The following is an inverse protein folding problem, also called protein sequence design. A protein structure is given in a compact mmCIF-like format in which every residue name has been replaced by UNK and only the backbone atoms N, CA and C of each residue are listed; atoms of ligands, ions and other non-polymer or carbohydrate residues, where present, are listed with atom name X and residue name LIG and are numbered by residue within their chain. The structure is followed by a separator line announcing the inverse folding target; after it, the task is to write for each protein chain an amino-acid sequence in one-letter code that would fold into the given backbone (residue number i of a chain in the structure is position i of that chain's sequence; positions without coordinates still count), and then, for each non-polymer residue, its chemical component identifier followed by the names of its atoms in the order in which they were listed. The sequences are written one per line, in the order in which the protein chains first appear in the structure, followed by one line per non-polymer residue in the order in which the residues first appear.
data_IF_811099129300
#
_entry.id   IF_811099129300
#
_cell.length_a   1.000
_cell.length_b   1.000
_cell.length_c   1.000
_cell.angle_alpha   90.00
_cell.angle_beta   90.00
_cell.angle_gamma   90.00
#
_symmetry.space_group_name_H-M   'P 1'
#
loop_
_entity.id
_entity.type
_entity.pdbx_description
1 polymer ?
#
# COMPACT_ATOMS: atom_id res chain seq x y z
N UNK A 1 -9.20 17.30 18.08
CA UNK A 1 -8.47 16.00 18.20
C UNK A 1 -7.08 16.11 17.64
N UNK A 2 -6.26 15.66 18.01
CA UNK A 2 -4.68 15.61 17.68
C UNK A 2 -4.73 14.21 16.65
N UNK A 3 -4.28 14.43 15.31
CA UNK A 3 -3.77 13.82 14.75
C UNK A 3 -2.44 13.41 14.36
N UNK A 4 -1.89 12.50 13.95
CA UNK A 4 -0.60 11.88 13.97
C UNK A 4 -0.82 11.25 12.59
N UNK A 5 0.45 11.86 11.75
CA UNK A 5 0.73 10.62 10.21
C UNK A 5 1.81 9.97 10.18
N UNK A 6 2.08 9.29 10.51
CA UNK A 6 3.20 7.95 10.60
C UNK A 6 3.55 7.23 9.05
N UNK A 7 4.69 8.15 8.62
CA UNK A 7 5.34 7.08 7.34
C UNK A 7 6.72 6.48 7.45
N UNK A 8 7.23 5.88 6.95
CA UNK A 8 8.99 5.52 6.94
C UNK A 8 9.51 6.84 6.09
N UNK A 9 10.57 7.44 6.39
CA UNK A 9 11.68 7.93 6.20
C UNK A 9 11.89 7.14 4.80
N UNK A 10 12.39 7.93 3.60
CA UNK A 10 13.14 8.20 2.27
C UNK A 10 12.29 7.31 1.57
N UNK A 11 10.86 7.16 1.36
CA UNK A 11 10.19 5.99 0.79
C UNK A 11 9.32 7.11 -0.47
N UNK A 12 8.36 6.15 -1.16
CA UNK A 12 7.36 6.59 -2.39
C UNK A 12 6.50 7.00 -2.16
N UNK A 13 5.90 6.87 -1.04
CA UNK A 13 4.59 8.03 0.25
C UNK A 13 4.61 9.22 0.60
N UNK A 14 6.55 9.09 0.80
CA UNK A 14 6.03 10.76 1.48
C UNK A 14 5.60 12.08 1.18
N UNK A 15 5.47 12.59 -0.65
CA UNK A 15 4.81 13.00 -0.95
C UNK A 15 3.17 12.99 -0.55
N UNK A 16 2.53 12.28 -0.44
CA UNK A 16 1.15 12.22 0.06
C UNK A 16 0.68 12.24 1.12
N UNK A 17 2.29 11.48 2.13
CA UNK A 17 1.96 11.76 3.83
C UNK A 17 1.73 13.54 3.88
N UNK A 18 2.84 14.21 3.76
CA UNK A 18 2.52 15.42 3.00
C UNK A 18 1.44 16.67 2.95
N UNK A 19 0.73 16.16 1.77
CA UNK A 19 -0.54 16.06 1.41
C UNK A 19 -1.44 16.05 2.04
N UNK A 20 -1.45 15.21 2.86
CA UNK A 20 -2.27 14.26 3.82
C UNK A 20 -2.20 15.15 5.03
N UNK A 21 -0.96 15.64 5.38
CA UNK A 21 -0.60 16.55 6.58
C UNK A 21 -1.23 17.97 6.33
N UNK A 22 -1.21 18.71 5.15
CA UNK A 22 -1.82 19.47 4.54
C UNK A 22 -3.39 19.29 4.61
N UNK A 23 -3.97 18.57 4.15
CA UNK A 23 -5.46 18.59 4.16
C UNK A 23 -6.05 18.59 5.97
N UNK A 24 -5.44 17.87 6.80
CA UNK A 24 -5.84 17.94 8.10
C UNK A 24 -5.31 18.61 9.35
N UNK A 25 -6.09 19.99 9.52
CA UNK A 25 -6.25 20.76 9.96
C UNK A 25 -6.03 19.90 11.94
N UNK A 26 -4.89 20.75 12.44
CA UNK A 26 -4.14 20.09 13.59
C UNK A 26 -3.66 18.71 13.67
N UNK A 27 -2.85 18.56 12.63
CA UNK A 27 -2.52 17.40 12.33
C UNK A 27 -0.81 17.46 12.22
N UNK A 28 0.07 16.27 12.89
CA UNK A 28 1.75 16.49 12.54
C UNK A 28 1.86 14.95 11.52
N UNK A 29 3.07 15.31 11.09
CA UNK A 29 3.59 14.36 10.03
C UNK A 29 5.36 13.81 11.09
N UNK A 30 5.29 12.53 10.87
CA UNK A 30 6.49 11.50 11.47
C UNK A 30 7.02 10.58 10.92
N UNK A 31 8.50 10.67 11.30
CA UNK A 31 8.54 9.05 10.38
C UNK A 31 9.18 8.51 11.22
N UNK A 32 9.20 8.65 12.85
CA UNK A 32 9.69 7.53 13.66
C UNK A 32 8.19 7.38 15.07
N UNK A 33 7.82 6.05 15.11
CA UNK A 33 6.76 6.11 15.96
C UNK A 33 7.26 6.03 17.61
N UNK A 34 8.55 6.47 17.57
CA UNK A 34 9.02 6.97 18.99
C UNK A 34 8.96 8.31 19.35
N UNK A 35 7.99 8.93 18.39
CA UNK A 35 7.70 10.59 18.81
C UNK A 35 6.11 10.98 18.97
N UNK A 36 5.46 9.80 19.11
CA UNK A 36 4.61 9.96 19.26
C UNK A 36 3.72 9.52 20.10
N UNK A 37 3.08 10.25 20.90
CA UNK A 37 2.53 10.17 22.37
C UNK A 37 1.00 11.14 22.48
N UNK A 38 -0.35 10.46 22.72
CA UNK A 38 -0.84 10.98 23.20
C UNK A 38 -1.79 11.76 22.25
N UNK A 39 -1.81 11.26 21.39
CA UNK A 39 -2.94 11.12 19.86
C UNK A 39 -4.19 10.76 19.97
N UNK A 40 -5.02 11.61 19.49
CA UNK A 40 -6.69 10.79 19.28
C UNK A 40 -6.50 9.87 18.16
N UNK A 41 -5.88 9.76 16.91
CA UNK A 41 -5.57 9.10 15.84
C UNK A 41 -4.65 9.46 15.19
N UNK A 42 -3.90 8.06 15.18
CA UNK A 42 -2.24 8.17 14.41
C UNK A 42 -2.76 7.13 13.10
N UNK A 43 -2.47 7.66 11.56
CA UNK A 43 -2.56 7.40 10.48
C UNK A 43 -0.86 6.47 10.09
N UNK A 44 -1.38 5.54 9.99
CA UNK A 44 0.37 4.47 10.13
C UNK A 44 0.33 3.89 8.47
N UNK A 45 0.97 4.83 7.97
CA UNK A 45 0.89 4.38 6.40
C UNK A 45 2.30 4.65 5.89
N UNK A 46 2.12 2.99 5.29
CA UNK A 46 3.60 2.83 4.50
C UNK A 46 4.44 2.95 5.31
N UNK A 47 4.27 2.20 6.91
CA UNK A 47 5.03 2.37 7.40
C UNK A 47 6.00 0.82 8.07
N UNK A 48 7.49 0.83 7.74
CA UNK A 48 8.25 -0.62 7.25
C UNK A 48 8.76 -1.26 8.76
N UNK A 49 8.67 -0.53 9.81
CA UNK A 49 9.36 -0.71 11.47
C UNK A 49 8.16 -1.20 12.14
N UNK A 50 8.23 -2.48 12.45
CA UNK A 50 7.16 -3.14 14.06
C UNK A 50 6.64 -2.02 14.92
N UNK A 51 5.77 -1.97 14.66
CA UNK A 51 4.93 -1.46 16.07
C UNK A 51 4.65 -2.05 17.40
N UNK A 52 5.46 -1.70 18.69
CA UNK A 52 5.14 -2.82 19.64
C UNK A 52 4.00 -2.17 20.34
N UNK A 53 3.32 -3.38 21.29
CA UNK A 53 2.50 -2.69 22.22
C UNK A 53 2.02 -1.87 22.63
N UNK A 54 3.25 -1.09 23.36
CA UNK A 54 3.00 0.19 24.11
C UNK A 54 3.57 1.34 23.66
N UNK A 55 3.55 1.61 22.09
CA UNK A 55 3.19 2.71 21.07
C UNK A 55 1.78 2.35 20.94
N UNK A 56 1.20 1.14 20.94
CA UNK A 56 -0.33 1.09 20.48
C UNK A 56 -0.92 1.90 21.78
N UNK A 57 -0.87 1.37 23.04
CA UNK A 57 -1.52 1.54 24.32
C UNK A 57 -1.14 3.68 24.44
N UNK A 58 -0.17 4.35 23.65
CA UNK A 58 -0.15 5.66 24.68
C UNK A 58 -1.05 6.43 23.05
N UNK A 59 -1.89 6.10 22.41
CA UNK A 59 -2.41 6.46 21.48
C UNK A 59 -4.03 5.79 21.97
N UNK A 60 -4.96 6.82 21.38
CA UNK A 60 -6.11 6.35 21.23
C UNK A 60 -6.91 5.22 20.31
N UNK A 61 -6.28 5.99 18.98
CA UNK A 61 -6.75 4.79 17.61
C UNK A 61 -5.55 4.90 16.80
N UNK A 62 -4.88 3.37 17.00
CA UNK A 62 -4.14 3.28 15.53
C UNK A 62 -4.44 2.70 14.36
N UNK A 63 -4.83 3.58 13.27
CA UNK A 63 -5.28 3.30 12.10
C UNK A 63 -4.28 2.71 10.97
N UNK A 64 -4.60 1.83 10.36
CA UNK A 64 -3.89 0.91 8.96
C UNK A 64 -4.56 1.24 7.80
N UNK A 65 -4.30 0.97 6.77
CA UNK A 65 -4.81 1.04 5.39
C UNK A 65 -3.45 -0.24 4.72
N UNK A 66 -4.50 -1.31 4.15
CA UNK A 66 -3.92 -2.28 3.75
C UNK A 66 -4.41 -2.73 2.64
N UNK A 67 -4.12 -2.81 1.14
CA UNK A 67 -4.65 -2.81 0.17
C UNK A 67 -4.76 -4.39 -0.29
N UNK A 68 -5.89 -5.06 0.63
CA UNK A 68 -6.36 -6.54 1.03
C UNK A 68 -7.78 -6.47 1.83
N UNK A 69 -8.62 -6.93 1.20
CA UNK A 69 -9.77 -7.96 1.55
C UNK A 69 -9.12 -8.74 2.79
N UNK A 70 -9.00 -8.22 4.45
CA UNK A 70 -8.37 -8.95 5.38
C UNK A 70 -9.83 -9.32 5.73
N UNK A 71 -9.54 -11.01 6.00
CA UNK A 71 -7.89 -11.40 6.32
C UNK A 71 -7.17 -11.97 5.28
N UNK A 72 -7.74 -12.03 3.90
CA UNK A 72 -6.68 -12.30 3.29
C UNK A 72 -5.94 -11.21 2.47
N UNK A 73 -5.31 -11.89 2.17
CA UNK A 73 -3.78 -10.74 1.79
C UNK A 73 -2.98 -9.96 2.27
N UNK A 74 -2.94 -10.37 3.96
CA UNK A 74 -1.81 -10.25 4.86
C UNK A 74 -0.28 -10.13 4.05
N UNK A 75 0.52 -8.93 5.24
CA UNK A 75 1.92 -9.11 4.23
C UNK A 75 2.46 -7.84 3.97
N UNK A 76 3.17 -8.69 2.71
CA UNK A 76 3.95 -7.19 1.90
C UNK A 76 3.37 -6.92 0.34
N UNK A 77 3.23 -5.94 -0.08
CA UNK A 77 3.18 -5.14 -1.09
C UNK A 77 1.86 -5.84 -2.05
N UNK A 78 0.18 -6.04 -1.21
CA UNK A 78 -0.75 -6.52 -1.22
C UNK A 78 -0.95 -6.18 -2.72
N UNK A 79 -1.21 -4.91 -3.11
CA UNK A 79 -1.79 -4.24 -4.67
C UNK A 79 -0.81 -5.19 -5.74
N UNK A 80 0.26 -5.32 -5.62
CA UNK A 80 1.02 -5.58 -6.81
C UNK A 80 0.89 -7.30 -6.69
N UNK A 81 0.77 -8.15 -5.60
CA UNK A 81 0.49 -9.11 -5.54
C UNK A 81 -0.43 -9.42 -6.48
N UNK A 82 -1.17 -9.02 -6.18
CA UNK A 82 -3.21 -9.00 -6.61
C UNK A 82 -3.21 -8.07 -8.00
N UNK A 83 -2.28 -7.34 -8.15
CA UNK A 83 -2.23 -7.05 -10.27
C UNK A 83 -1.41 -8.20 -10.71
N UNK A 84 -0.52 -8.95 -9.85
CA UNK A 84 0.15 -10.03 -10.84
C UNK A 84 -0.49 -11.27 -10.92
N UNK A 85 -1.57 -11.33 -9.80
CA UNK A 85 -2.91 -12.45 -10.14
C UNK A 85 -4.15 -12.07 -11.16
N UNK A 86 -3.76 -11.20 -11.82
CA UNK A 86 -4.55 -10.78 -13.30
C UNK A 86 -6.53 -9.85 -12.10
N UNK A 87 -5.97 -9.53 -11.10
CA UNK A 87 -7.16 -8.57 -10.46
C UNK A 87 -7.29 -7.00 -10.80
N UNK A 88 -8.20 -6.49 -10.92
CA UNK A 88 -8.20 -4.99 -11.24
C UNK A 88 -9.34 -4.70 -10.71
N UNK A 89 -9.72 -5.31 -9.51
CA UNK A 89 -10.72 -4.78 -8.77
C UNK A 89 -9.92 -5.07 -7.43
N UNK A 90 -9.24 -3.89 -6.21
CA UNK A 90 -8.46 -4.33 -5.58
C UNK A 90 -9.49 -3.53 -3.70
N UNK A 91 -9.58 -4.73 -3.09
CA UNK A 91 -10.43 -4.29 -1.69
C UNK A 91 -9.01 -3.36 -1.37
N UNK A 92 -9.20 -2.37 -0.07
CA UNK A 92 -8.44 -2.05 0.63
C UNK A 92 -9.30 -2.20 1.57
N UNK A 93 -8.32 -2.12 3.26
CA UNK A 93 -9.01 -2.42 4.67
C UNK A 93 -8.25 -1.44 5.33
N UNK A 94 -9.26 -0.63 6.28
CA UNK A 94 -8.88 0.40 6.95
C UNK A 94 -9.18 0.15 8.31
N UNK A 95 -8.07 -0.34 8.99
CA UNK A 95 -8.43 -1.34 10.84
C UNK A 95 -7.54 -0.32 11.66
N UNK A 96 -8.01 -0.93 12.90
CA UNK A 96 -7.54 -0.68 14.22
C UNK A 96 -6.09 -1.74 14.18
N UNK A 97 -4.92 -1.14 14.32
CA UNK A 97 -3.87 -1.89 14.57
C UNK A 97 -3.72 -2.50 16.06
N UNK A 98 -3.27 -3.89 15.69
CA UNK A 98 -3.34 -4.32 17.28
C UNK A 98 -1.67 -5.19 17.32
N UNK A 99 -1.54 -5.86 18.15
CA UNK A 99 0.17 -6.71 17.78
C UNK A 99 0.40 -7.74 17.16
N UNK A 100 -0.36 -7.88 15.80
CA UNK A 100 -0.01 -9.04 14.88
C UNK A 100 -0.48 -8.05 13.51
N UNK A 101 0.60 -8.05 13.00
CA UNK A 101 0.61 -7.74 11.87
C UNK A 101 -0.88 -8.18 10.93
N UNK A 102 -1.41 -7.04 10.47
CA UNK A 102 -2.56 -7.05 9.74
C UNK A 102 -4.12 -7.47 10.28
N UNK A 103 -4.03 -7.78 11.83
CA UNK A 103 -5.09 -8.47 12.39
C UNK A 103 -5.91 -7.44 12.65
N UNK A 104 -5.73 -6.44 13.24
CA UNK A 104 -7.17 -5.94 14.05
C UNK A 104 -8.38 -5.67 13.45
N UNK A 105 -9.38 -4.93 13.56
CA UNK A 105 -10.84 -4.64 13.36
C UNK A 105 -10.83 -3.80 12.41
N UNK A 106 -11.74 -4.14 11.69
CA UNK A 106 -11.98 -3.54 10.22
C UNK A 106 -13.04 -2.24 10.47
N UNK A 107 -12.77 -1.11 10.27
CA UNK A 107 -13.60 -0.06 10.41
C UNK A 107 -14.32 -0.05 8.96
N UNK A 108 -13.23 0.04 8.14
CA UNK A 108 -13.85 0.30 6.52
C UNK A 108 -13.17 -0.62 5.39
N UNK A 109 -13.79 -1.23 4.62
CA UNK A 109 -13.27 -1.81 3.38
C UNK A 109 -14.32 -0.90 2.11
N UNK A 110 -13.02 -0.62 1.10
CA UNK A 110 -13.36 -0.25 -0.23
C UNK A 110 -12.38 -1.09 -1.43
N UNK A 111 -13.49 -0.87 -2.71
CA UNK A 111 -12.69 -1.40 -4.10
C UNK A 111 -11.76 -0.15 -4.82
N UNK A 112 -10.92 -0.48 -4.85
CA UNK A 112 -10.10 0.64 -5.89
C UNK A 112 -10.04 -0.51 -7.47
N UNK A 113 -10.72 0.40 -8.48
CA UNK A 113 -10.32 -0.11 -9.60
C UNK A 113 -9.92 0.31 -10.50
N UNK A 114 -8.98 -0.33 -11.51
CA UNK A 114 -8.00 -0.81 -12.18
C UNK A 114 -8.52 -1.02 -13.68
N UNK A 115 -7.86 -0.02 -14.74
CA UNK A 115 -8.15 -0.28 -15.80
C UNK A 115 -7.54 -1.45 -16.58
N UNK A 116 -6.25 -1.95 -15.80
CA UNK A 116 -5.04 -3.16 -16.19
C UNK A 116 -4.26 -2.50 -16.98
N UNK A 117 -4.43 -1.84 -17.26
CA UNK A 117 -2.88 -1.04 -18.17
C UNK A 117 -1.91 -0.17 -17.22
N UNK A 118 -2.54 0.28 -15.83
CA UNK A 118 -1.85 1.04 -14.93
C UNK A 118 -0.14 0.34 -15.14
N UNK A 119 0.89 1.33 -15.12
CA UNK A 119 2.37 0.71 -14.94
C UNK A 119 2.48 1.41 -13.24
N UNK A 120 3.50 1.00 -13.45
CA UNK A 120 4.49 0.99 -12.08
C UNK A 120 4.08 2.26 -10.46
N UNK A 121 4.19 3.19 -11.41
CA UNK A 121 3.70 4.92 -10.78
C UNK A 121 2.77 5.41 -10.70
N UNK A 122 1.53 4.73 -11.82
CA UNK A 122 0.02 5.32 -11.56
C UNK A 122 -0.48 4.27 -10.91
N UNK A 123 0.11 2.58 -10.86
CA UNK A 123 -0.40 2.34 -9.45
C UNK A 123 -0.30 2.67 -8.24
N UNK A 124 1.05 3.22 -8.11
CA UNK A 124 1.10 4.11 -6.96
C UNK A 124 0.88 4.90 -6.46
N UNK A 125 0.47 5.81 -7.06
CA UNK A 125 -0.37 7.22 -7.13
C UNK A 125 -1.97 6.89 -7.18
N UNK A 126 -2.36 5.72 -7.90
CA UNK A 126 -3.69 5.39 -7.17
C UNK A 126 -3.88 4.70 -6.08
N UNK A 127 -2.81 4.00 -5.54
CA UNK A 127 -2.56 3.31 -3.95
C UNK A 127 -2.61 4.68 -3.23
N UNK A 128 -1.78 5.16 -3.09
CA UNK A 128 -1.94 6.62 -2.37
C UNK A 128 -2.97 7.64 -2.15
N UNK A 129 -3.53 7.90 -3.52
CA UNK A 129 -4.64 8.67 -3.33
C UNK A 129 -5.92 7.71 -2.42
N UNK A 130 -6.17 6.67 -2.71
CA UNK A 130 -7.10 5.83 -2.43
C UNK A 130 -7.03 5.55 -1.03
N UNK A 131 -5.47 5.65 -0.46
CA UNK A 131 -5.20 5.26 1.19
C UNK A 131 -5.91 6.82 1.60
N UNK A 132 -5.10 7.95 0.93
CA UNK A 132 -5.92 9.61 1.24
C UNK A 132 -7.41 9.89 1.74
N UNK A 133 -8.09 9.35 0.66
CA UNK A 133 -9.36 9.22 0.54
C UNK A 133 -9.93 8.59 1.57
N UNK A 134 -8.94 7.26 2.05
CA UNK A 134 -10.24 6.49 3.37
C UNK A 134 -9.66 7.46 4.49
N UNK A 135 -8.42 7.85 4.90
CA UNK A 135 -8.17 8.56 6.01
C UNK A 135 -9.37 9.52 6.15
N UNK A 136 -9.69 10.34 5.32
CA UNK A 136 -10.26 11.35 5.12
C UNK A 136 -12.00 11.14 5.68
N UNK A 137 -12.26 10.14 4.92
CA UNK A 137 -13.39 9.35 4.81
C UNK A 137 -13.65 8.94 6.99
N UNK A 138 -12.53 8.03 7.10
CA UNK A 138 -12.64 7.78 8.43
C UNK A 138 -13.14 8.74 9.20
N UNK A 139 -12.08 10.09 9.34
CA UNK A 139 -12.52 11.44 9.75
C UNK A 139 -13.50 12.38 9.90
N UNK A 140 -14.45 11.76 8.61
CA UNK A 140 -15.76 12.24 8.98
C UNK A 140 -16.98 11.49 9.36
N UNK A 141 -16.40 10.30 9.44
CA UNK A 141 -17.33 8.94 10.46
C UNK A 141 -16.93 8.88 11.70
N UNK A 142 -15.75 9.22 12.33
CA UNK A 142 -15.76 9.24 13.43
C UNK A 142 -15.91 10.14 14.64
N UNK A 143 -16.78 10.71 15.72
CA UNK A 143 -16.21 9.31 16.14
C UNK A 143 -17.06 8.18 16.32
N UNK A 144 -18.68 7.90 15.07
CA UNK A 144 -19.48 7.01 15.30
C UNK A 144 -19.38 5.70 14.60
N UNK A 145 -18.09 5.47 13.73
CA UNK A 145 -17.79 4.37 12.94
C UNK A 145 -17.46 3.44 13.88
N UNK A 146 -17.90 2.36 13.76
CA UNK A 146 -17.72 1.00 14.42
C UNK A 146 -16.73 -0.21 14.09
N UNK A 147 -15.62 -0.24 14.39
CA UNK A 147 -15.08 -1.47 13.68
C UNK A 147 -15.70 -3.07 14.06
N UNK A 148 -15.18 -3.84 13.13
CA UNK A 148 -15.90 -5.67 12.91
C UNK A 148 -14.65 -6.20 13.08
N UNK A 149 -14.84 -7.34 13.53
CA UNK A 149 -13.50 -7.83 13.46
C UNK A 149 -13.45 -8.86 12.10
N UNK A 150 -12.07 -8.91 11.91
CA UNK A 150 -12.13 -9.96 10.52
C UNK A 150 -12.55 -11.67 10.20
N UNK A 151 -13.42 -11.51 9.18
CA UNK A 151 -13.80 -13.14 9.63
C UNK A 151 -13.53 -13.34 8.14
N UNK A 152 -12.93 -14.96 8.64
CA UNK A 152 -13.14 -16.00 6.74
C UNK A 152 -11.37 -16.11 7.02
N UNK A 153 -10.99 -16.96 6.06
CA UNK A 153 -9.51 -17.50 6.14
C UNK A 153 -8.37 -16.71 5.76
N UNK A 154 -7.36 -16.67 6.45
CA UNK A 154 -6.15 -15.67 6.29
C UNK A 154 -5.23 -16.36 5.26
N UNK A 155 -4.56 -15.74 4.53
CA UNK A 155 -3.86 -15.79 3.70
C UNK A 155 -2.78 -14.82 3.80
N UNK A 156 -1.05 -14.51 2.70
CA UNK A 156 -0.36 -13.89 3.38
C UNK A 156 0.62 -13.86 1.98
N UNK A 157 0.96 -12.33 1.71
CA UNK A 157 2.05 -12.37 0.60
C UNK A 157 3.36 -11.93 1.17
N UNK A 158 4.16 -12.77 0.39
CA UNK A 158 6.00 -12.76 0.71
C UNK A 158 6.28 -11.65 0.36
N UNK A 159 7.45 -11.03 0.90
CA UNK A 159 7.87 -9.60 0.75
C UNK A 159 8.82 -10.40 -0.52
N UNK A 160 8.70 -9.15 -1.74
CA UNK A 160 9.38 -9.35 -2.91
C UNK A 160 10.52 -8.96 -2.87
N UNK A 161 11.40 -9.47 -4.22
CA UNK A 161 12.87 -9.55 -4.04
C UNK A 161 13.29 -8.76 -5.55
N UNK A 162 14.00 -8.33 -5.93
CA UNK A 162 15.02 -7.86 -7.48
C UNK A 162 14.39 -9.28 -8.46
N UNK A 163 14.53 -10.48 -7.51
CA UNK A 163 14.41 -11.90 -8.53
C UNK A 163 13.21 -11.78 -8.93
N UNK A 164 12.30 -11.41 -7.91
CA UNK A 164 10.50 -11.52 -8.90
C UNK A 164 10.33 -10.81 -9.95
N UNK A 165 10.86 -10.31 -10.76
CA UNK A 165 11.14 -9.02 -11.41
C UNK A 165 11.54 -9.63 -12.76
N UNK A 166 11.49 -11.35 -12.82
CA UNK A 166 12.40 -11.61 -13.92
C UNK A 166 11.53 -12.54 -14.70
N UNK A 167 11.70 -12.16 -15.81
CA UNK A 167 11.20 -12.41 -17.29
C UNK A 167 11.47 -14.03 -17.60
N UNK A 168 10.68 -14.62 -17.96
CA UNK A 168 10.96 -15.88 -18.85
C UNK A 168 10.85 -15.64 -20.54
N UNK A 169 11.68 -15.84 -21.34
CA UNK A 169 12.44 -14.84 -22.22
C UNK A 169 11.35 -16.13 -23.42
N UNK A 170 11.10 -17.21 -23.07
CA UNK A 170 10.04 -18.17 -23.82
C UNK A 170 8.23 -17.97 -23.81
N UNK A 171 8.44 -16.88 -22.99
CA UNK A 171 6.55 -16.44 -23.00
C UNK A 171 6.74 -15.13 -23.78
N UNK A 172 5.31 -15.04 -24.08
CA UNK A 172 4.48 -13.44 -24.54
C UNK A 172 5.10 -12.51 -23.57
N UNK A 173 5.33 -11.41 -23.74
CA UNK A 173 5.16 -9.98 -23.08
C UNK A 173 3.65 -9.81 -23.18
N UNK A 174 2.02 -10.54 -23.03
CA UNK A 174 1.10 -10.26 -22.71
C UNK A 174 0.63 -11.55 -21.53
N UNK A 175 1.21 -12.65 -21.99
CA UNK A 175 1.46 -13.54 -20.76
C UNK A 175 2.13 -13.30 -19.63
N UNK A 176 2.72 -12.35 -19.59
CA UNK A 176 3.76 -11.18 -18.51
C UNK A 176 3.80 -10.35 -17.98
N UNK A 177 2.59 -9.64 -19.03
CA UNK A 177 2.46 -8.10 -18.56
C UNK A 177 1.83 -7.61 -17.31
N UNK A 178 0.93 -8.17 -16.60
CA UNK A 178 1.34 -7.78 -15.41
C UNK A 178 2.63 -7.73 -14.06
N UNK A 179 3.36 -8.72 -14.59
CA UNK A 179 4.38 -8.53 -13.80
C UNK A 179 5.45 -7.47 -14.54
N UNK A 180 5.39 -7.25 -15.60
CA UNK A 180 6.26 -6.06 -16.46
C UNK A 180 5.56 -4.69 -16.07
N UNK A 181 4.46 -4.77 -15.73
CA UNK A 181 3.75 -3.58 -15.31
C UNK A 181 3.92 -3.08 -13.86
N UNK A 182 3.93 -3.79 -13.17
CA UNK A 182 4.30 -3.76 -11.40
C UNK A 182 5.64 -3.55 -11.42
N UNK A 183 7.08 -3.50 -12.32
CA UNK A 183 8.23 -3.61 -12.02
C UNK A 183 8.74 -2.26 -12.30
N UNK A 184 9.33 -1.37 -10.66
CA UNK A 184 10.08 -0.22 -10.98
C UNK A 184 10.58 0.00 -12.28
N UNK A 185 10.94 0.99 -12.92
CA UNK A 185 12.20 1.05 -13.83
C UNK A 185 13.48 1.76 -12.90
N UNK A 186 13.08 2.29 -11.82
CA UNK A 186 14.18 2.66 -11.02
C UNK A 186 14.84 1.56 -10.01
N UNK A 187 14.00 1.34 -9.24
CA UNK A 187 14.61 0.10 -8.12
C UNK A 187 14.49 -1.11 -8.74
N UNK A 188 13.70 -1.50 -8.52
CA UNK A 188 13.33 -3.23 -9.04
C UNK A 188 12.82 -3.17 -10.79
N UNK A 189 13.68 -3.41 -11.70
CA UNK A 189 13.46 -2.98 -13.12
C UNK A 189 12.95 -4.67 -13.37
N UNK A 190 12.49 -4.65 -14.45
CA UNK A 190 12.12 -5.90 -15.04
C UNK A 190 13.21 -6.59 -16.40
N UNK A 191 13.59 -8.03 -15.64
CA UNK A 191 14.45 -7.97 -16.71
C UNK A 191 14.49 -9.71 -16.80
N UNK A 192 15.66 -10.40 -17.48
CA UNK A 192 15.58 -11.58 -18.16
C UNK A 192 17.30 -11.77 -18.98
N UNK A 193 17.22 -13.50 -18.69
CA UNK A 193 18.37 -13.73 -19.14
C UNK A 193 18.76 -14.09 -20.51
N UNK A 194 19.58 -14.18 -21.47
CA UNK A 194 19.98 -14.48 -22.64
C UNK A 194 21.29 -15.36 -22.85
N UNK A 195 21.89 -16.49 -23.24
CA UNK A 195 23.03 -16.72 -23.61
C UNK A 195 24.04 -16.31 -22.10
N UNK A 196 23.34 -16.96 -21.02
CA UNK A 196 23.83 -16.17 -19.45
C UNK A 196 24.32 -14.45 -19.55
N UNK A 197 23.58 -13.63 -20.01
CA UNK A 197 23.68 -12.17 -19.94
C UNK A 197 22.41 -11.96 -19.62
N UNK A 198 22.53 -11.07 -18.66
CA UNK A 198 21.11 -10.44 -17.80
C UNK A 198 20.98 -8.84 -18.77
N UNK A 199 19.60 -8.95 -18.81
CA UNK A 199 18.94 -7.63 -20.01
C UNK A 199 17.86 -7.34 -18.81
N UNK A 200 17.71 -5.77 -18.83
CA UNK A 200 17.21 -4.97 -18.39
C UNK A 200 16.29 -4.38 -18.91
N UNK A 201 14.90 -4.42 -18.72
CA UNK A 201 14.00 -3.90 -19.39
C UNK A 201 12.86 -2.78 -18.80
N UNK A 202 12.50 -2.02 -19.29
CA UNK A 202 12.14 -0.61 -18.48
C UNK A 202 10.71 -0.67 -19.62
N UNK A 203 10.07 -0.31 -18.94
CA UNK A 203 8.32 0.22 -20.01
C UNK A 203 7.99 1.63 -19.77
N UNK A 204 7.44 1.81 -20.80
CA UNK A 204 6.86 3.32 -20.84
C UNK A 204 5.52 3.29 -21.23
N UNK A 205 4.81 4.54 -20.70
CA UNK A 205 3.14 3.99 -21.95
C UNK A 205 4.07 5.22 -23.22
N UNK A 206 3.47 5.26 -24.08
CA UNK A 206 3.35 6.44 -25.02
C UNK A 206 2.05 7.47 -24.75
N UNK A 207 2.83 8.61 -24.21
CA UNK A 207 2.21 9.84 -24.35
C UNK A 207 1.98 10.50 -25.33
N UNK A 208 2.67 10.52 -26.61
CA UNK A 208 1.94 10.97 -27.59
C UNK A 208 1.27 10.71 -28.61
N UNK A 209 0.17 9.85 -27.93
CA UNK A 209 -1.29 9.59 -28.49
C UNK A 209 -1.50 8.83 -29.63
N UNK A 210 -1.98 7.59 -29.75
CA UNK A 210 -2.04 6.84 -30.70
C UNK A 210 -2.91 7.53 -31.44
N UNK A 211 -2.71 7.44 -32.96
CA UNK A 211 -3.98 8.01 -33.86
C UNK A 211 -4.93 6.87 -33.62
#
# INVERSE_FOLDING_TARGET
MKIAILTSPNQWFIPYAKELNQQIENSKLFYNHTEIFNFDIVFILSYHKIIDKNFLKHNKHNIVIHASNLPQGKGWAPLFHQVIEGKNEITFSLFEADDKADNGDIYLQKNLKLNGLELYEELREKQARFTLNMCLEFLKLYPNIQAKKQVGKESFYPKRSPKDSELDINKSLNEQFNLLRIASNEDFPAFFYKDGKKFILKIYLDSTGGG
#
